data_IF_672002892663
#
_entry.id   IF_672002892663
#
_cell.length_a   1.000
_cell.length_b   1.000
_cell.length_c   1.000
_cell.angle_alpha   90.00
_cell.angle_beta   90.00
_cell.angle_gamma   90.00
#
_symmetry.space_group_name_H-M   'P 1'
#
loop_
_entity.id
_entity.type
_entity.pdbx_description
1 polymer ?
#
# COMPACT_ATOMS: atom_id res chain seq x y z
N UNK A 1 -5.51 -6.05 4.60
CA UNK A 1 -4.78 -6.79 4.83
C UNK A 1 -4.16 -7.19 6.19
N UNK A 2 -4.31 -8.32 6.68
CA UNK A 2 -3.67 -8.34 8.04
C UNK A 2 -2.07 -8.37 7.48
N UNK A 3 -1.11 -8.74 8.46
CA UNK A 3 0.27 -8.27 8.72
C UNK A 3 0.81 -10.07 8.43
N UNK A 4 -0.07 -10.76 8.75
CA UNK A 4 0.20 -12.00 8.65
C UNK A 4 0.36 -12.90 6.89
N UNK A 5 -0.93 -12.24 7.06
CA UNK A 5 -1.18 -12.09 5.22
C UNK A 5 -0.15 -12.06 4.06
N UNK A 6 0.10 -10.37 4.55
CA UNK A 6 1.40 -9.74 4.01
C UNK A 6 2.84 -10.33 4.11
N UNK A 7 3.45 -11.18 5.52
CA UNK A 7 4.09 -11.67 5.58
C UNK A 7 4.29 -13.24 4.69
N UNK A 8 3.20 -13.50 4.35
CA UNK A 8 3.34 -15.11 3.18
C UNK A 8 3.36 -14.45 1.80
N UNK A 9 3.47 -13.25 1.89
CA UNK A 9 3.51 -12.79 0.43
C UNK A 9 5.02 -12.91 -0.29
N UNK A 10 5.78 -12.76 0.61
CA UNK A 10 7.07 -12.97 1.06
C UNK A 10 7.86 -11.13 0.13
N UNK A 11 9.00 -10.89 0.38
CA UNK A 11 9.90 -9.71 -0.32
C UNK A 11 9.16 -9.06 -1.48
N UNK A 12 9.53 -10.42 -2.85
CA UNK A 12 8.71 -10.06 -3.99
C UNK A 12 7.57 -9.78 -4.09
N UNK A 13 6.46 -10.67 -3.07
CA UNK A 13 5.09 -10.50 -3.69
C UNK A 13 4.55 -8.96 -3.21
N UNK A 14 5.23 -8.42 -1.81
CA UNK A 14 5.00 -6.69 -0.92
C UNK A 14 5.79 -6.42 -1.97
N UNK A 15 6.83 -6.56 -2.92
CA UNK A 15 7.21 -4.96 -4.11
C UNK A 15 6.14 -4.83 -4.84
N UNK A 16 5.93 -6.10 -5.35
CA UNK A 16 4.93 -6.00 -5.90
C UNK A 16 3.83 -5.16 -5.51
N UNK A 17 3.12 -5.80 -4.80
CA UNK A 17 2.11 -5.06 -4.10
C UNK A 17 1.77 -3.30 -3.84
N UNK A 18 3.04 -3.32 -3.25
CA UNK A 18 3.32 -2.19 -2.91
C UNK A 18 3.51 -1.04 -4.29
N UNK A 19 3.94 -1.28 -5.27
CA UNK A 19 4.09 -1.06 -6.72
C UNK A 19 2.53 -0.62 -7.31
N UNK A 20 1.51 -2.12 -7.70
CA UNK A 20 0.39 -1.49 -7.63
C UNK A 20 -0.60 -0.24 -6.90
N UNK A 21 -0.25 -0.50 -5.34
CA UNK A 21 -1.31 0.30 -4.36
C UNK A 21 -0.82 1.43 -4.38
N UNK A 22 0.66 1.71 -4.91
CA UNK A 22 1.17 3.15 -4.66
C UNK A 22 0.72 3.73 -6.22
N UNK A 23 0.80 2.93 -7.44
CA UNK A 23 0.39 3.63 -8.68
C UNK A 23 -1.02 4.31 -8.48
N UNK A 24 -2.02 2.57 -8.26
CA UNK A 24 -3.42 3.35 -7.58
C UNK A 24 -3.65 4.70 -6.64
N UNK A 25 -3.10 5.05 -5.53
CA UNK A 25 -2.64 5.82 -5.47
C UNK A 25 -2.68 7.01 -5.69
N UNK A 26 -1.56 6.80 -6.39
CA UNK A 26 -1.36 8.19 -7.41
C UNK A 26 -2.40 8.84 -7.81
N UNK A 27 -2.74 7.78 -9.00
CA UNK A 27 -4.17 8.00 -9.89
C UNK A 27 -5.50 8.67 -9.02
N UNK A 28 -5.61 7.98 -8.02
CA UNK A 28 -6.18 8.72 -6.94
C UNK A 28 -5.79 10.41 -6.47
N UNK A 29 -5.05 10.73 -6.33
CA UNK A 29 -4.69 11.51 -5.61
C UNK A 29 -4.00 12.61 -6.26
N UNK A 30 -4.06 12.42 -7.77
CA UNK A 30 -4.15 13.01 -8.97
C UNK A 30 -5.70 13.56 -9.68
N UNK A 31 -6.76 12.89 -9.43
CA UNK A 31 -7.84 12.91 -9.61
C UNK A 31 -8.37 13.73 -8.50
N UNK A 32 -8.08 13.97 -7.36
CA UNK A 32 -8.83 14.53 -6.47
C UNK A 32 -7.90 15.90 -6.63
N UNK A 33 -6.77 15.79 -6.62
CA UNK A 33 -6.18 17.82 -6.83
C UNK A 33 -7.25 18.13 -8.48
N UNK A 34 -6.96 17.05 -9.37
CA UNK A 34 -8.00 18.02 -10.30
C UNK A 34 -9.08 18.29 -10.16
N UNK A 35 -9.98 17.38 -9.07
CA UNK A 35 -11.64 18.51 -8.82
C UNK A 35 -12.17 17.27 -9.51
N UNK A 36 -11.65 16.15 -9.78
CA UNK A 36 -12.44 14.73 -10.11
C UNK A 36 -13.26 14.06 -9.00
N UNK A 37 -14.41 13.79 -9.45
CA UNK A 37 -15.20 13.21 -8.16
C UNK A 37 -14.31 11.73 -7.77
N UNK A 38 -13.84 12.13 -6.63
CA UNK A 38 -13.60 11.11 -5.80
C UNK A 38 -14.65 10.14 -5.06
N UNK A 39 -14.65 9.27 -4.87
CA UNK A 39 -16.28 8.46 -4.12
C UNK A 39 -16.16 8.51 -2.84
N UNK A 40 -14.65 8.63 -2.12
CA UNK A 40 -14.58 8.42 -1.31
C UNK A 40 -13.05 8.96 -0.61
N UNK A 41 -12.90 10.00 -0.11
CA UNK A 41 -12.07 10.61 0.58
C UNK A 41 -11.13 10.01 1.72
N UNK A 42 -11.81 8.96 2.31
CA UNK A 42 -11.56 7.71 3.42
C UNK A 42 -10.64 6.69 2.46
N UNK A 43 -10.33 6.55 1.46
CA UNK A 43 -10.02 5.54 0.54
C UNK A 43 -8.13 5.99 0.44
N UNK A 44 -7.96 7.12 -0.13
CA UNK A 44 -6.81 7.69 -0.09
C UNK A 44 -6.13 6.93 1.59
N UNK A 45 -6.67 7.91 2.20
CA UNK A 45 -6.15 7.63 4.08
C UNK A 45 -5.79 5.79 3.99
N UNK A 46 -6.62 5.13 3.54
CA UNK A 46 -6.65 3.34 3.82
C UNK A 46 -5.12 2.86 3.01
N UNK A 47 -5.67 3.76 1.55
CA UNK A 47 -4.30 3.05 0.65
C UNK A 47 -3.06 3.57 1.20
N UNK A 48 -3.02 4.70 1.82
CA UNK A 48 -1.70 5.02 2.32
C UNK A 48 -0.88 4.57 3.47
N UNK A 49 -2.31 3.94 4.57
CA UNK A 49 -1.91 3.13 5.51
C UNK A 49 -1.16 1.77 5.15
N UNK A 50 -2.27 0.78 3.94
CA UNK A 50 -1.58 -0.25 3.50
C UNK A 50 -0.32 -0.15 2.99
N UNK A 51 -0.13 1.05 2.13
CA UNK A 51 1.49 0.91 1.67
C UNK A 51 2.33 1.03 2.83
N UNK A 52 2.10 2.04 3.54
CA UNK A 52 2.94 2.33 5.22
C UNK A 52 3.42 0.59 5.64
N UNK A 53 2.30 -0.18 6.18
CA UNK A 53 2.10 -1.76 6.63
C UNK A 53 3.33 -2.41 6.07
N UNK A 54 2.36 -2.58 4.66
CA UNK A 54 3.59 -3.22 3.78
C UNK A 54 4.98 -3.08 3.65
N UNK A 55 5.43 -1.89 3.74
CA UNK A 55 6.61 -1.51 3.48
C UNK A 55 7.50 -1.95 4.80
N UNK A 56 6.91 -2.13 5.95
CA UNK A 56 7.01 -2.23 7.50
C UNK A 56 7.04 -3.49 7.39
N UNK A 57 6.55 -4.56 6.94
CA UNK A 57 6.86 -5.78 6.95
C UNK A 57 7.82 -6.21 6.11
N UNK A 58 7.53 -5.89 4.92
CA UNK A 58 9.23 -5.82 3.69
C UNK A 58 9.95 -5.77 4.41
N UNK A 59 10.59 -4.52 5.40
CA UNK A 59 11.19 -4.20 6.18
C UNK A 59 12.17 -5.03 6.99
N UNK A 60 10.86 -6.01 7.74
CA UNK A 60 11.13 -6.98 8.87
C UNK A 60 12.15 -7.91 7.98
N UNK A 61 11.24 -8.34 7.25
CA UNK A 61 11.46 -9.64 6.49
C UNK A 61 13.11 -9.52 6.18
N UNK A 62 13.11 -8.32 5.13
CA UNK A 62 14.47 -8.62 4.84
C UNK A 62 15.75 -8.41 5.98
N UNK A 63 15.10 -7.81 7.80
CA UNK A 63 16.06 -7.71 8.46
C UNK A 63 16.05 -9.47 9.29
N UNK A 64 14.64 -10.16 8.88
CA UNK A 64 15.05 -11.44 9.62
C UNK A 64 14.12 -11.30 10.60
N UNK A 65 13.30 -10.23 10.86
CA UNK A 65 12.32 -10.40 12.14
C UNK A 65 10.97 -10.61 12.21
N UNK A 66 10.22 -11.78 12.56
CA UNK A 66 9.25 -11.77 12.59
C UNK A 66 7.69 -10.78 13.07
#
# INVERSE_FOLDING_TARGET
>A
MKARDLRELGIEGLDQKIKEVSQELMTLKIKHRSGADVEKPGRIKLMRREVARMKTVRTELERGIR
#
